data_IF_067650177761
#
_entry.id   IF_067650177761
#
_cell.length_a   1.000
_cell.length_b   1.000
_cell.length_c   1.000
_cell.angle_alpha   90.00
_cell.angle_beta   90.00
_cell.angle_gamma   90.00
#
_symmetry.space_group_name_H-M   'P 1'
#
loop_
_entity.id
_entity.type
_entity.pdbx_description
1 polymer ?
#
# COMPACT_ATOMS: atom_id res chain seq x y z
N UNK A 1 27.58 8.74 17.80
CA UNK A 1 26.18 9.30 17.37
C UNK A 1 25.77 7.77 17.31
N UNK A 2 24.25 7.66 18.43
CA UNK A 2 23.72 6.64 18.68
C UNK A 2 22.96 6.71 17.29
N UNK A 3 21.30 5.62 17.31
CA UNK A 3 20.96 5.54 16.50
C UNK A 3 19.56 6.41 16.51
N UNK A 4 19.23 6.74 18.16
CA UNK A 4 18.17 7.32 18.48
C UNK A 4 18.15 9.13 17.66
N UNK A 5 19.41 9.31 17.86
CA UNK A 5 20.09 10.86 18.09
C UNK A 5 20.08 10.90 16.39
N UNK A 6 20.66 9.95 15.75
CA UNK A 6 20.65 10.04 14.42
C UNK A 6 19.06 10.03 13.78
N UNK A 7 18.22 9.28 13.89
CA UNK A 7 16.80 9.12 13.60
C UNK A 7 16.20 10.78 14.33
N UNK A 8 16.22 10.94 15.35
CA UNK A 8 15.91 12.46 15.68
C UNK A 8 16.26 13.45 14.60
N UNK A 9 17.62 13.54 14.23
CA UNK A 9 18.64 14.39 13.56
C UNK A 9 17.74 14.40 11.98
N UNK A 10 17.51 13.07 11.35
CA UNK A 10 16.61 13.03 9.96
C UNK A 10 15.45 13.34 10.29
N UNK A 11 14.68 13.23 11.18
CA UNK A 11 13.50 13.76 11.34
C UNK A 11 12.92 15.12 11.81
N UNK A 12 14.04 15.59 12.12
CA UNK A 12 13.84 17.80 12.27
C UNK A 12 13.76 18.18 10.65
N UNK A 13 14.87 17.34 9.68
CA UNK A 13 15.45 18.68 8.38
C UNK A 13 15.63 17.49 7.32
N UNK A 14 14.64 17.25 6.44
CA UNK A 14 14.95 17.30 5.15
C UNK A 14 13.69 17.65 4.39
N UNK A 15 14.27 18.85 2.94
CA UNK A 15 13.36 18.68 2.41
C UNK A 15 14.04 18.43 0.80
N UNK A 16 15.18 17.47 0.80
CA UNK A 16 16.52 17.33 -0.70
C UNK A 16 16.95 15.95 -0.29
N UNK A 17 16.25 14.82 -1.11
CA UNK A 17 15.70 13.41 -0.71
C UNK A 17 17.35 12.87 -1.17
N UNK A 18 18.00 13.46 -2.39
CA UNK A 18 19.34 12.68 -3.29
C UNK A 18 20.24 13.33 -2.18
N UNK A 19 20.53 14.34 -1.97
CA UNK A 19 21.99 14.98 -1.33
C UNK A 19 21.62 14.20 0.09
N UNK A 20 20.44 13.76 0.90
CA UNK A 20 20.28 13.19 2.29
C UNK A 20 20.50 11.81 2.19
N UNK A 21 20.48 11.07 1.14
CA UNK A 21 20.95 9.72 0.78
C UNK A 21 21.97 9.42 0.81
N UNK A 22 22.97 10.36 0.32
CA UNK A 22 24.66 10.09 -0.40
C UNK A 22 25.06 10.48 1.40
N UNK A 23 24.68 11.95 1.88
CA UNK A 23 25.22 12.03 3.39
C UNK A 23 24.83 10.79 4.17
N UNK A 24 23.82 10.12 4.35
CA UNK A 24 23.69 9.08 5.24
C UNK A 24 24.30 8.09 4.72
N UNK A 25 24.46 7.55 3.55
CA UNK A 25 25.18 6.87 3.05
C UNK A 25 26.97 6.26 3.31
N UNK A 26 27.13 7.76 3.44
CA UNK A 26 28.90 8.26 3.49
C UNK A 26 28.89 8.01 5.15
N UNK A 27 27.86 8.67 6.09
CA UNK A 27 27.81 8.37 7.66
C UNK A 27 27.75 7.39 8.06
N UNK A 28 26.35 5.87 7.39
CA UNK A 28 27.27 4.71 7.70
C UNK A 28 28.32 4.09 7.37
N UNK A 29 28.99 4.03 6.49
CA UNK A 29 29.88 3.53 6.13
C UNK A 29 30.92 4.31 7.32
N UNK A 30 31.39 5.58 7.91
CA UNK A 30 31.64 5.60 8.82
C UNK A 30 31.94 5.10 9.88
N UNK A 31 30.80 4.53 9.99
CA UNK A 31 30.54 3.96 11.66
C UNK A 31 30.82 2.55 11.79
N UNK A 32 31.52 2.28 12.62
CA UNK A 32 32.10 1.43 12.97
C UNK A 32 30.86 -0.10 13.30
N UNK A 33 29.57 -0.10 13.42
CA UNK A 33 29.01 -0.80 13.19
C UNK A 33 27.31 -0.48 12.45
N UNK A 34 27.79 -0.16 11.43
CA UNK A 34 26.34 0.54 10.69
C UNK A 34 24.77 -0.21 10.78
N UNK A 35 25.24 -2.14 10.64
CA UNK A 35 24.13 -2.60 11.40
C UNK A 35 23.34 -2.36 12.33
N UNK A 36 24.73 -2.60 13.54
CA UNK A 36 24.09 -2.02 14.56
C UNK A 36 23.40 -0.49 14.99
N UNK A 37 24.10 0.29 14.05
CA UNK A 37 23.21 2.05 14.60
C UNK A 37 22.15 2.16 13.78
N UNK A 38 22.00 1.58 12.36
CA UNK A 38 20.60 1.61 11.96
C UNK A 38 19.23 0.75 13.03
N UNK A 39 19.57 -0.29 13.21
CA UNK A 39 18.82 -1.19 13.73
C UNK A 39 18.01 -0.28 15.21
N UNK A 40 19.04 0.63 15.83
CA UNK A 40 18.87 0.86 16.65
C UNK A 40 18.06 2.37 16.60
N UNK A 41 18.22 2.82 15.47
CA UNK A 41 17.33 3.82 14.45
C UNK A 41 16.14 3.87 14.03
N UNK A 42 15.15 2.62 14.59
CA UNK A 42 14.09 2.26 14.16
C UNK A 42 13.07 1.54 14.94
N UNK A 43 13.54 2.51 16.53
CA UNK A 43 12.60 3.37 17.18
C UNK A 43 11.82 3.89 16.53
N UNK A 44 10.16 4.06 16.91
CA UNK A 44 9.03 4.75 16.81
C UNK A 44 8.21 4.43 15.09
N UNK A 45 8.72 3.60 14.84
CA UNK A 45 8.37 3.04 13.12
C UNK A 45 6.83 2.82 13.58
N UNK A 46 6.40 2.34 14.49
CA UNK A 46 5.22 2.10 15.25
C UNK A 46 5.18 2.27 16.67
N UNK A 47 3.66 2.61 16.75
CA UNK A 47 3.65 3.15 18.04
C UNK A 47 4.00 2.40 19.16
N UNK A 48 4.65 3.34 20.31
CA UNK A 48 4.56 4.89 20.38
C UNK A 48 5.84 5.34 19.54
N UNK A 49 5.08 6.42 18.75
CA UNK A 49 6.39 6.93 18.14
C UNK A 49 7.08 7.81 18.50
N UNK A 50 8.51 8.03 17.75
CA UNK A 50 9.88 8.94 18.51
C UNK A 50 9.37 10.07 19.06
N UNK A 51 9.99 10.31 20.08
CA UNK A 51 9.54 11.97 20.86
C UNK A 51 11.02 12.79 20.62
N UNK A 52 10.92 14.30 20.63
CA UNK A 52 11.96 14.75 21.31
C UNK A 52 11.17 15.78 22.21
N UNK A 53 11.87 15.57 23.24
CA UNK A 53 11.15 15.93 24.57
C UNK A 53 9.73 15.74 24.78
N UNK A 54 8.77 16.85 24.90
CA UNK A 54 7.26 16.53 24.79
C UNK A 54 6.49 16.37 23.32
N UNK A 55 7.14 16.41 22.31
CA UNK A 55 6.86 16.55 20.99
C UNK A 55 7.19 15.33 20.02
N UNK A 56 5.92 14.79 19.92
CA UNK A 56 6.27 13.28 18.96
C UNK A 56 6.17 13.73 17.82
N UNK A 57 7.21 13.32 16.78
CA UNK A 57 7.28 13.09 15.15
C UNK A 57 6.24 12.91 14.89
N UNK A 58 5.55 13.45 13.54
CA UNK A 58 4.28 12.74 12.67
C UNK A 58 4.94 11.33 12.27
N UNK A 59 4.10 10.23 12.30
CA UNK A 59 4.47 9.02 12.14
C UNK A 59 5.10 8.96 10.64
N UNK A 60 4.89 9.53 9.52
CA UNK A 60 5.03 9.55 8.24
C UNK A 60 6.34 10.13 7.97
N UNK A 61 6.85 10.96 9.30
CA UNK A 61 8.54 11.61 9.12
C UNK A 61 9.42 10.13 9.44
N UNK A 62 8.74 9.62 10.96
CA UNK A 62 9.46 8.76 11.29
C UNK A 62 9.46 7.27 10.58
N UNK A 63 8.56 7.28 9.84
CA UNK A 63 8.68 6.05 8.65
C UNK A 63 9.24 6.10 7.57
N UNK A 64 10.00 7.45 7.06
CA UNK A 64 10.54 8.07 6.11
C UNK A 64 11.99 7.86 6.03
N UNK A 65 12.38 8.43 7.46
CA UNK A 65 13.66 8.62 7.67
C UNK A 65 14.25 6.84 8.37
N UNK A 66 13.08 6.27 9.11
CA UNK A 66 13.53 4.58 8.56
C UNK A 66 13.67 3.91 7.97
N UNK A 67 12.91 4.31 6.39
CA UNK A 67 13.09 3.94 4.99
C UNK A 67 14.20 4.47 4.48
N UNK A 68 14.65 5.39 4.50
CA UNK A 68 15.86 5.82 3.96
C UNK A 68 17.46 5.05 4.36
N UNK A 69 17.25 4.67 6.02
CA UNK A 69 17.80 4.18 6.96
C UNK A 69 18.48 2.85 6.62
N UNK A 70 17.33 2.12 5.90
CA UNK A 70 17.84 0.73 5.46
C UNK A 70 17.79 0.94 4.16
N UNK A 71 17.20 1.95 3.33
CA UNK A 71 17.62 1.52 1.57
C UNK A 71 19.19 2.08 1.72
N UNK A 72 19.86 2.91 2.44
CA UNK A 72 21.10 3.07 2.69
C UNK A 72 22.07 1.80 3.04
N UNK A 73 21.54 1.21 4.08
CA UNK A 73 22.32 0.03 4.83
C UNK A 73 21.82 -1.34 3.46
N UNK A 74 20.30 -1.55 3.07
CA UNK A 74 20.71 -2.21 1.62
C UNK A 74 21.92 -2.13 1.08
N UNK A 75 22.32 -0.83 0.71
CA UNK A 75 23.09 -0.36 -0.79
C UNK A 75 23.96 -0.83 -0.22
N UNK A 76 25.21 -0.60 0.87
CA UNK A 76 25.96 -0.51 1.17
C UNK A 76 26.81 -1.89 2.04
N UNK A 77 25.65 -2.95 1.83
CA UNK A 77 25.74 -4.13 2.44
C UNK A 77 26.44 -4.64 2.99
N UNK A 78 26.52 -4.22 4.79
CA UNK A 78 27.79 -4.27 5.12
C UNK A 78 28.17 -5.62 6.12
N UNK A 79 28.91 -5.98 6.92
CA UNK A 79 28.85 -7.53 7.17
C UNK A 79 28.00 -7.54 8.66
N UNK A 80 26.96 -7.93 8.76
CA UNK A 80 25.64 -8.19 9.72
C UNK A 80 26.29 -9.45 10.88
N UNK A 81 26.49 -8.49 12.24
CA UNK A 81 27.06 -9.76 13.25
C UNK A 81 25.61 -10.57 13.69
N UNK A 82 26.01 -11.61 13.99
CA UNK A 82 25.10 -12.65 14.37
C UNK A 82 24.00 -11.95 15.58
N UNK A 83 24.42 -11.44 16.70
CA UNK A 83 22.90 -10.77 17.55
C UNK A 83 22.50 -9.54 16.89
N UNK A 84 23.45 -8.78 15.81
CA UNK A 84 22.51 -7.90 15.33
C UNK A 84 21.35 -8.49 14.35
N UNK A 85 21.76 -9.18 13.81
CA UNK A 85 20.47 -10.17 13.04
C UNK A 85 19.48 -10.74 14.04
N UNK A 86 19.86 -11.45 14.75
CA UNK A 86 18.78 -12.05 15.57
C UNK A 86 17.98 -10.86 16.43
N UNK A 87 18.51 -9.37 16.71
CA UNK A 87 17.97 -8.61 16.92
C UNK A 87 16.67 -7.94 15.78
N UNK A 88 17.14 -7.81 14.54
CA UNK A 88 16.32 -7.16 13.19
C UNK A 88 15.49 -8.91 13.40
N UNK A 89 15.58 -9.99 13.19
CA UNK A 89 14.79 -10.88 12.99
C UNK A 89 13.12 -10.85 13.90
N UNK A 90 13.61 -10.72 15.02
CA UNK A 90 12.54 -10.22 16.21
C UNK A 90 11.77 -8.73 15.86
N UNK A 91 12.37 -7.90 15.28
CA UNK A 91 11.89 -6.81 14.80
C UNK A 91 10.87 -6.40 13.94
N UNK A 92 11.33 -7.71 12.64
CA UNK A 92 10.74 -8.38 11.84
C UNK A 92 9.33 -8.55 11.70
N UNK A 93 9.41 -9.80 12.35
CA UNK A 93 8.38 -10.20 13.00
C UNK A 93 7.15 -9.39 13.67
N UNK A 94 7.53 -8.36 14.77
CA UNK A 94 6.89 -7.28 15.03
C UNK A 94 6.44 -6.62 14.38
N UNK A 95 6.93 -6.29 13.02
CA UNK A 95 6.41 -5.10 12.29
C UNK A 95 5.68 -6.08 11.22
N UNK A 96 5.62 -7.41 10.92
CA UNK A 96 4.80 -8.02 10.18
C UNK A 96 3.32 -8.71 10.61
N UNK A 97 3.20 -8.17 12.10
CA UNK A 97 2.46 -8.50 13.06
C UNK A 97 1.50 -7.07 13.06
N UNK A 98 1.89 -6.06 12.87
CA UNK A 98 1.36 -4.65 12.94
C UNK A 98 1.48 -4.79 11.34
N UNK A 99 2.17 -4.47 10.72
CA UNK A 99 1.39 -4.29 9.64
C UNK A 99 0.06 -4.53 8.77
N UNK A 100 -0.05 -3.92 8.26
CA UNK A 100 -1.86 -3.68 7.82
C UNK A 100 -1.27 -4.15 5.95
N UNK A 101 -2.63 -4.86 5.28
CA UNK A 101 -2.36 -5.12 4.01
C UNK A 101 -2.88 -4.15 2.70
N UNK A 102 -3.35 -2.81 3.10
CA UNK A 102 -4.22 -2.27 2.21
C UNK A 102 -3.00 -1.35 1.43
N UNK A 103 -3.70 -0.45 1.05
CA UNK A 103 -2.48 0.24 -0.31
C UNK A 103 -2.26 1.86 0.35
N UNK A 104 -2.88 2.23 2.08
CA UNK A 104 -2.41 3.62 2.43
C UNK A 104 -1.37 2.69 2.99
N UNK A 105 -1.24 1.91 3.64
CA UNK A 105 0.38 1.48 4.54
C UNK A 105 1.76 0.90 3.32
N UNK A 106 1.83 1.62 2.28
CA UNK A 106 2.81 1.41 1.79
C UNK A 106 4.04 1.67 2.12
N UNK A 107 4.55 2.49 3.33
CA UNK A 107 5.77 3.00 3.77
C UNK A 107 6.00 1.97 4.84
N UNK A 108 5.05 0.80 5.43
CA UNK A 108 4.93 -0.04 6.11
C UNK A 108 5.90 -0.93 5.82
N UNK A 109 5.21 -1.57 4.26
CA UNK A 109 5.30 -2.68 3.58
C UNK A 109 6.87 -2.46 3.04
N UNK A 110 7.04 -1.40 2.52
CA UNK A 110 8.39 -1.12 1.83
C UNK A 110 9.80 -0.93 3.17
N UNK A 111 9.18 -0.59 4.42
CA UNK A 111 10.00 -0.54 5.73
C UNK A 111 10.12 -2.25 5.63
N UNK A 112 9.41 -2.72 6.03
CA UNK A 112 10.04 -4.09 6.11
C UNK A 112 10.43 -5.12 4.84
N UNK A 113 10.03 -4.79 3.57
CA UNK A 113 11.15 -5.39 2.54
C UNK A 113 12.53 -4.70 2.97
N UNK A 114 12.93 -3.33 3.02
CA UNK A 114 14.37 -2.70 3.11
C UNK A 114 15.06 -3.68 4.87
N UNK A 115 14.15 -3.94 5.64
CA UNK A 115 14.37 -4.71 6.74
C UNK A 115 14.94 -6.12 6.47
N UNK A 116 14.06 -6.96 5.89
CA UNK A 116 14.18 -8.21 5.73
C UNK A 116 15.62 -8.10 4.36
N UNK A 117 15.67 -7.09 3.52
CA UNK A 117 16.88 -7.52 2.71
C UNK A 117 18.28 -6.82 3.06
N UNK A 118 18.32 -5.71 4.06
CA UNK A 118 19.02 -5.32 4.49
C UNK A 118 19.97 -6.27 5.90
N UNK A 119 19.51 -7.28 6.35
CA UNK A 119 19.91 -8.03 7.21
C UNK A 119 19.89 -9.66 6.97
N UNK A 120 19.36 -9.87 5.47
CA UNK A 120 19.17 -11.17 5.15
C UNK A 120 18.55 -12.41 5.88
N UNK A 121 16.90 -11.73 6.03
CA UNK A 121 15.92 -12.14 6.70
C UNK A 121 15.18 -13.01 5.92
N UNK A 122 15.33 -13.18 4.97
CA UNK A 122 14.05 -14.03 3.97
C UNK A 122 13.36 -15.20 4.68
N UNK A 123 14.75 -15.77 4.62
CA UNK A 123 14.31 -17.69 5.30
C UNK A 123 13.51 -18.01 6.24
N UNK A 124 13.26 -16.65 6.96
CA UNK A 124 12.78 -16.71 8.55
C UNK A 124 11.45 -16.44 8.37
N UNK A 125 10.80 -16.44 7.30
CA UNK A 125 9.51 -15.58 6.52
C UNK A 125 9.03 -16.75 5.75
N UNK A 126 7.60 -17.52 5.39
CA UNK A 126 6.67 -17.69 4.24
C UNK A 126 7.05 -16.77 2.80
N UNK A 127 7.52 -18.04 1.27
CA UNK A 127 7.30 -17.20 0.80
C UNK A 127 6.85 -16.42 -0.21
N UNK A 128 5.59 -16.86 -0.02
CA UNK A 128 3.99 -17.02 -0.77
C UNK A 128 3.68 -15.83 -0.04
N UNK A 129 3.58 -15.80 1.16
CA UNK A 129 3.27 -14.55 2.21
C UNK A 129 4.05 -13.14 1.50
N UNK A 130 5.24 -13.00 1.76
CA UNK A 130 6.32 -11.96 1.22
C UNK A 130 5.75 -11.27 -0.14
N UNK A 131 5.77 -12.95 -1.05
CA UNK A 131 4.96 -12.50 -2.56
C UNK A 131 3.95 -11.51 -2.66
N UNK A 132 2.93 -12.02 -1.58
CA UNK A 132 1.43 -11.24 -1.57
C UNK A 132 1.78 -9.75 -0.59
N UNK A 133 2.02 -9.26 -0.18
CA UNK A 133 2.78 -8.68 0.44
C UNK A 133 3.62 -7.30 -0.52
N UNK A 134 4.28 -7.78 -1.39
CA UNK A 134 5.31 -7.07 -2.11
C UNK A 134 4.32 -6.43 -3.10
N UNK A 135 2.87 -7.17 -3.53
CA UNK A 135 1.49 -6.63 -4.19
C UNK A 135 1.64 -5.16 -4.03
N UNK A 136 1.65 -5.11 -2.85
CA UNK A 136 0.87 -3.64 -2.33
C UNK A 136 2.21 -2.70 -3.02
N UNK A 137 3.43 -2.83 -2.56
CA UNK A 137 4.33 -2.00 -3.17
C UNK A 137 4.83 -2.29 -4.50
N UNK A 138 4.08 -3.05 -6.31
CA UNK A 138 4.49 -3.12 -6.99
C UNK A 138 4.99 -1.77 -7.65
N UNK A 139 4.07 -1.08 -7.39
CA UNK A 139 4.72 0.50 -7.99
C UNK A 139 5.85 0.91 -7.96
N UNK A 140 6.34 0.35 -6.61
CA UNK A 140 7.94 0.92 -6.44
C UNK A 140 8.86 0.81 -7.06
N UNK A 141 10.12 1.87 -7.80
CA UNK A 141 11.23 1.56 -8.17
C UNK A 141 11.98 0.48 -7.91
N UNK A 142 12.37 0.03 -6.19
CA UNK A 142 13.18 -0.75 -5.87
C UNK A 142 12.68 -2.13 -5.47
N UNK A 143 11.29 -2.26 -5.53
CA UNK A 143 10.48 -3.63 -5.52
C UNK A 143 11.36 -4.82 -6.89
N UNK A 144 11.57 -4.55 -7.90
CA UNK A 144 12.68 -5.96 -8.63
C UNK A 144 13.69 -6.26 -7.34
N UNK A 145 14.63 -4.96 -6.86
CA UNK A 145 15.72 -5.42 -6.17
C UNK A 145 15.14 -6.46 -5.16
N UNK A 146 14.42 -5.98 -4.24
CA UNK A 146 13.70 -6.68 -3.10
C UNK A 146 13.89 -8.24 -3.62
N UNK A 147 12.82 -8.71 -4.91
CA UNK A 147 12.90 -10.20 -5.43
C UNK A 147 14.01 -10.86 -5.68
N UNK A 148 15.64 -9.94 -6.26
CA UNK A 148 16.07 -10.50 -6.14
C UNK A 148 17.27 -10.74 -4.89
N UNK A 149 17.26 -9.76 -4.48
CA UNK A 149 18.07 -9.51 -2.75
C UNK A 149 17.46 -10.50 -1.71
N UNK A 150 16.22 -10.77 -1.94
CA UNK A 150 15.46 -12.16 -0.87
C UNK A 150 15.39 -14.02 -1.75
N UNK A 151 16.05 -13.55 -2.33
CA UNK A 151 15.65 -14.83 -3.59
C UNK A 151 14.72 -15.27 -3.76
N UNK A 152 13.82 -14.52 -4.05
CA UNK A 152 12.52 -14.95 -4.28
C UNK A 152 12.41 -15.68 -5.98
N UNK A 153 13.04 -15.47 -6.43
CA UNK A 153 13.32 -15.62 -7.67
C UNK A 153 12.45 -16.95 -8.60
N UNK A 154 12.31 -18.20 -7.89
CA UNK A 154 11.08 -19.03 -8.05
C UNK A 154 9.72 -18.47 -8.18
N UNK A 155 9.33 -17.71 -7.18
CA UNK A 155 8.21 -17.42 -7.91
C UNK A 155 7.92 -15.73 -8.42
N UNK A 156 8.31 -15.37 -8.99
CA UNK A 156 8.24 -14.34 -10.21
C UNK A 156 7.42 -14.62 -11.08
N UNK A 157 6.87 -15.50 -11.60
CA UNK A 157 5.58 -15.83 -12.22
C UNK A 157 4.33 -15.97 -11.84
N UNK A 158 4.60 -16.29 -10.27
CA UNK A 158 3.20 -16.35 -9.45
C UNK A 158 3.03 -14.59 -9.50
N UNK A 159 3.79 -14.13 -9.02
CA UNK A 159 3.81 -12.52 -8.79
C UNK A 159 3.27 -11.76 -9.79
N UNK A 160 4.17 -12.00 -11.35
CA UNK A 160 3.61 -11.16 -12.08
C UNK A 160 1.88 -12.01 -12.57
N UNK A 161 1.43 -13.12 -12.55
CA UNK A 161 0.38 -13.78 -12.71
C UNK A 161 -0.70 -12.58 -11.95
N UNK A 162 -0.30 -12.56 -10.55
CA UNK A 162 -0.93 -11.83 -9.39
C UNK A 162 -1.61 -10.12 -9.74
N UNK A 163 -0.14 -9.17 -10.52
CA UNK A 163 -0.54 -7.97 -10.77
C UNK A 163 -1.28 -8.07 -12.20
N UNK A 164 -1.42 -9.07 -12.78
CA UNK A 164 -2.17 -8.84 -14.39
C UNK A 164 -3.59 -9.14 -13.76
N UNK A 165 -3.95 -10.05 -13.16
CA UNK A 165 -4.94 -10.53 -12.26
C UNK A 165 -5.54 -9.51 -11.46
N UNK A 166 -4.95 -8.36 -10.34
CA UNK A 166 -5.31 -7.25 -9.93
C UNK A 166 -5.53 -6.34 -10.45
N UNK A 167 -5.62 -6.05 -12.03
CA UNK A 167 -5.58 -5.31 -13.12
C UNK A 167 -4.74 -4.03 -13.04
N UNK A 168 -3.08 -4.63 -12.78
CA UNK A 168 -1.77 -3.81 -12.67
C UNK A 168 -0.56 -4.31 -13.83
N UNK A 169 -1.64 -4.02 -14.83
CA UNK A 169 -0.57 -4.33 -16.26
C UNK A 169 0.83 -3.64 -16.14
N UNK A 170 0.78 -2.35 -16.37
CA UNK A 170 2.10 -1.26 -16.50
C UNK A 170 3.36 -2.15 -15.44
N UNK A 171 2.69 -2.59 -13.59
CA UNK A 171 3.71 -2.99 -13.13
C UNK A 171 3.92 -4.41 -13.57
N UNK A 172 3.12 -5.45 -14.36
CA UNK A 172 3.29 -6.36 -14.79
C UNK A 172 4.30 -6.42 -15.48
N UNK A 173 3.95 -5.74 -16.86
CA UNK A 173 5.78 -5.73 -17.68
C UNK A 173 6.70 -5.17 -17.44
N UNK A 174 6.58 -4.08 -16.28
CA UNK A 174 7.68 -3.75 -15.75
C UNK A 174 8.58 -4.97 -15.10
N UNK A 175 8.03 -6.32 -14.87
CA UNK A 175 8.71 -7.43 -14.01
C UNK A 175 8.56 -8.31 -14.85
N UNK A 176 8.15 -8.35 -15.72
CA UNK A 176 8.21 -9.21 -16.97
C UNK A 176 9.53 -8.65 -17.71
N UNK A 177 9.73 -7.06 -18.03
CA UNK A 177 11.31 -7.14 -18.58
C UNK A 177 12.31 -6.82 -17.60
N UNK A 178 12.33 -6.64 -16.50
CA UNK A 178 13.00 -6.79 -15.22
C UNK A 178 13.57 -8.28 -14.74
N UNK A 179 12.74 -9.18 -15.58
CA UNK A 179 13.77 -10.49 -15.56
C UNK A 179 12.93 -11.51 -16.41
N UNK A 180 13.30 -10.89 -17.54
CA UNK A 180 13.26 -11.52 -19.12
C UNK A 180 12.26 -12.55 -19.23
N UNK A 181 11.34 -12.63 -18.69
CA UNK A 181 9.64 -13.40 -18.65
C UNK A 181 8.91 -13.33 -20.10
N UNK A 182 9.33 -12.46 -20.92
CA UNK A 182 8.96 -11.74 -22.53
C UNK A 182 7.98 -13.03 -23.03
N UNK A 183 8.54 -14.34 -23.10
CA UNK A 183 8.54 -15.17 -23.37
C UNK A 183 7.20 -16.05 -23.29
N UNK A 184 6.97 -16.10 -21.34
CA UNK A 184 6.05 -16.19 -20.83
C UNK A 184 4.85 -15.85 -20.42
N UNK A 185 5.46 -14.26 -20.94
CA UNK A 185 3.88 -12.83 -20.22
C UNK A 185 3.94 -12.09 -21.76
N UNK A 186 3.57 -12.51 -23.04
CA UNK A 186 3.51 -11.53 -23.82
C UNK A 186 2.94 -10.11 -23.58
N UNK A 187 3.96 -9.14 -23.82
CA UNK A 187 3.49 -8.00 -23.56
C UNK A 187 2.26 -7.63 -24.27
N UNK A 188 2.48 -7.60 -25.71
CA UNK A 188 1.35 -7.72 -26.58
C UNK A 188 -0.06 -7.69 -25.90
N UNK A 189 -0.38 -9.28 -25.67
CA UNK A 189 -1.71 -9.80 -25.08
C UNK A 189 -2.45 -8.65 -23.48
N UNK A 190 -0.93 -8.50 -22.79
CA UNK A 190 -1.27 -7.81 -22.42
C UNK A 190 -2.18 -6.19 -21.87
N UNK A 191 -1.12 -5.68 -22.85
CA UNK A 191 -1.40 -4.17 -23.44
C UNK A 191 -2.96 -4.12 -24.30
N UNK A 192 -3.17 -5.16 -24.97
CA UNK A 192 -4.25 -5.59 -25.81
C UNK A 192 -5.46 -5.74 -25.08
N UNK A 193 -5.18 -6.47 -24.16
CA UNK A 193 -6.55 -6.74 -23.04
C UNK A 193 -6.89 -5.68 -22.04
N UNK A 194 -5.57 -4.63 -21.36
CA UNK A 194 -5.69 -3.67 -20.80
C UNK A 194 -6.20 -2.33 -21.46
N UNK A 195 -6.34 -2.20 -23.00
CA UNK A 195 -6.31 -0.89 -23.53
C UNK A 195 -8.47 -1.23 -23.94
N UNK A 196 -9.09 -2.41 -24.63
CA UNK A 196 -10.04 -3.05 -24.43
C UNK A 196 -10.75 -3.23 -23.34
N UNK A 197 -9.76 -3.39 -21.63
CA UNK A 197 -10.60 -3.20 -20.58
C UNK A 197 -11.27 -1.66 -20.00
N UNK A 198 -10.27 -0.90 -20.58
CA UNK A 198 -10.35 0.29 -20.77
C UNK A 198 -11.32 1.28 -21.46
N UNK A 199 -11.90 0.37 -22.55
CA UNK A 199 -12.57 1.21 -22.92
C UNK A 199 -14.23 0.56 -23.01
N UNK A 200 -13.78 -0.68 -22.51
CA UNK A 200 -15.03 -1.26 -21.88
C UNK A 200 -15.89 -0.39 -20.62
N UNK A 201 -14.76 -0.10 -19.48
CA UNK A 201 -15.03 0.59 -18.11
C UNK A 201 -15.57 2.07 -18.23
N UNK A 202 -14.47 2.65 -19.40
CA UNK A 202 -15.15 4.22 -19.89
C UNK A 202 -16.81 4.26 -20.17
N UNK A 203 -16.95 3.18 -21.42
CA UNK A 203 -18.47 3.14 -21.82
C UNK A 203 -19.95 2.71 -20.61
N UNK A 204 -18.91 2.01 -19.50
CA UNK A 204 -19.68 1.57 -18.35
C UNK A 204 -19.84 2.90 -17.57
N UNK A 205 -19.18 3.85 -17.25
CA UNK A 205 -18.56 4.94 -16.75
C UNK A 205 -19.94 6.07 -17.36
N UNK A 206 -20.17 6.04 -18.98
CA UNK A 206 -20.43 7.24 -19.44
C UNK A 206 -22.09 6.63 -19.45
N UNK A 207 -22.37 5.40 -19.77
CA UNK A 207 -24.15 4.85 -19.54
C UNK A 207 -24.55 4.54 -18.35
N UNK A 208 -23.73 4.47 -16.83
CA UNK A 208 -24.19 4.84 -15.71
C UNK A 208 -24.53 6.60 -15.16
N UNK A 209 -23.76 6.89 -15.70
CA UNK A 209 -24.13 8.71 -15.20
C UNK A 209 -24.78 9.42 -15.85
N UNK A 210 -25.03 9.33 -17.09
CA UNK A 210 -25.71 9.97 -18.31
C UNK A 210 -25.75 11.25 -18.26
N UNK A 211 -24.74 11.89 -17.63
CA UNK A 211 -24.42 13.43 -17.55
C UNK A 211 -23.16 13.99 -17.89
N UNK A 212 -22.76 14.89 -17.42
CA UNK A 212 -21.74 15.73 -18.42
C UNK A 212 -20.39 15.14 -17.68
N UNK A 213 -20.22 15.33 -16.29
CA UNK A 213 -19.37 14.89 -15.38
C UNK A 213 -19.07 13.29 -15.27
N UNK A 214 -19.97 12.58 -15.48
CA UNK A 214 -19.72 11.22 -16.08
C UNK A 214 -18.74 10.85 -17.23
N UNK A 215 -19.71 12.02 -18.45
CA UNK A 215 -18.80 11.82 -19.53
C UNK A 215 -17.49 12.13 -19.08
N UNK A 216 -17.23 13.34 -19.49
CA UNK A 216 -15.81 14.27 -18.25
C UNK A 216 -15.01 12.89 -17.57
N UNK A 217 -15.70 12.60 -16.90
CA UNK A 217 -14.63 11.35 -15.95
C UNK A 217 -14.65 9.95 -16.96
N UNK A 218 -15.15 9.79 -17.82
CA UNK A 218 -14.93 8.54 -18.81
C UNK A 218 -13.63 9.09 -19.74
N UNK A 219 -13.63 9.97 -19.99
CA UNK A 219 -12.32 10.65 -20.79
C UNK A 219 -11.48 10.91 -20.37
N UNK A 220 -11.53 11.22 -18.93
CA UNK A 220 -10.60 11.63 -18.16
C UNK A 220 -9.32 10.51 -18.25
N UNK A 221 -10.78 9.12 -18.03
CA UNK A 221 -10.02 7.78 -17.11
C UNK A 221 -9.05 7.21 -18.85
N UNK A 222 -10.16 7.62 -19.73
CA UNK A 222 -9.12 7.26 -21.06
C UNK A 222 -7.92 8.09 -21.56
N UNK A 223 -7.96 9.22 -21.36
CA UNK A 223 -6.60 9.90 -21.69
C UNK A 223 -5.78 8.98 -20.53
N UNK A 224 -5.83 8.83 -19.17
CA UNK A 224 -4.78 8.46 -18.59
C UNK A 224 -4.32 7.18 -18.89
N UNK A 225 -5.43 6.01 -18.91
CA UNK A 225 -5.20 5.09 -19.75
C UNK A 225 -3.92 4.83 -20.97
N UNK A 226 -4.50 5.84 -22.23
CA UNK A 226 -3.68 5.94 -23.11
C UNK A 226 -2.09 6.11 -22.43
N UNK A 227 -2.35 7.38 -22.34
CA UNK A 227 -1.09 8.17 -21.70
C UNK A 227 -0.20 6.65 -20.98
N UNK A 228 -0.69 5.82 -19.95
CA UNK A 228 -0.09 4.73 -19.19
C UNK A 228 0.62 3.85 -20.36
N UNK A 229 -0.12 3.45 -21.73
CA UNK A 229 0.20 2.59 -22.20
C UNK A 229 1.32 2.93 -23.36
N UNK A 230 0.86 4.53 -23.59
CA UNK A 230 1.99 5.34 -24.60
C UNK A 230 3.48 5.15 -23.70
N UNK A 231 3.48 5.88 -22.45
CA UNK A 231 4.66 5.66 -21.82
C UNK A 231 5.25 4.12 -21.73
N UNK A 232 4.26 3.00 -21.30
CA UNK A 232 5.21 2.10 -21.23
C UNK A 232 5.76 1.21 -22.62
N UNK A 233 5.06 1.74 -23.81
CA UNK A 233 5.10 1.04 -25.33
C UNK A 233 7.07 2.02 -25.03
N UNK A 234 6.81 3.29 -24.66
CA UNK A 234 8.27 4.53 -24.89
C UNK A 234 9.35 3.68 -24.03
N UNK A 235 9.15 3.38 -22.61
CA UNK A 235 10.06 2.89 -21.53
C UNK A 235 10.27 1.43 -22.30
N UNK A 236 9.63 0.71 -22.59
CA UNK A 236 10.36 -0.72 -22.54
C UNK A 236 11.03 -1.05 -24.20
N UNK A 237 10.43 -0.16 -25.43
CA UNK A 237 10.76 -0.52 -26.57
C UNK A 237 9.82 -1.33 -27.46
N UNK A 238 8.56 -1.27 -27.28
CA UNK A 238 7.45 -2.01 -27.75
C UNK A 238 6.62 -1.21 -29.09
N UNK A 239 7.23 -0.63 -29.89
CA UNK A 239 6.86 0.56 -31.09
C UNK A 239 6.50 -0.84 -32.44
N UNK A 240 7.53 -1.69 -32.18
CA UNK A 240 6.76 -2.73 -33.43
C UNK A 240 5.70 -2.98 -32.81
N UNK A 241 4.69 -3.29 -32.01
CA UNK A 241 3.78 -3.97 -31.37
C UNK A 241 2.78 -3.31 -31.22
N UNK A 242 2.94 -1.29 -30.51
CA UNK A 242 2.19 -0.74 -30.44
C UNK A 242 2.81 0.70 -31.32
N UNK A 243 2.04 1.41 -32.78
CA UNK A 243 2.23 2.55 -32.81
C UNK A 243 2.24 3.78 -31.83
N UNK A 244 3.58 4.14 -31.68
CA UNK A 244 3.55 5.34 -30.64
C UNK A 244 2.50 6.90 -31.44
N UNK A 245 2.71 7.20 -32.72
CA UNK A 245 1.88 7.82 -33.21
C UNK A 245 0.14 7.60 -33.28
N UNK A 246 -0.19 6.61 -33.22
CA UNK A 246 -1.11 6.34 -33.40
C UNK A 246 -1.87 5.88 -31.81
N UNK A 247 -1.09 6.05 -30.68
CA UNK A 247 -1.81 6.31 -29.25
C UNK A 247 -1.33 7.74 -29.36
N UNK A 248 -0.22 8.32 -30.01
CA UNK A 248 -0.73 10.18 -29.50
C UNK A 248 -1.82 11.00 -30.26
N UNK A 249 -2.06 9.97 -31.66
CA UNK A 249 -3.22 10.83 -32.12
C UNK A 249 -4.54 10.64 -31.64
N UNK A 250 -4.84 9.37 -30.85
CA UNK A 250 -5.53 8.40 -30.19
C UNK A 250 -6.40 9.35 -28.67
N UNK A 251 -5.09 9.81 -28.51
CA UNK A 251 -4.76 10.45 -26.95
C UNK A 251 -5.76 11.98 -27.61
N UNK A 252 -4.99 12.83 -27.88
CA UNK A 252 -5.55 13.87 -28.89
C UNK A 252 -7.03 14.01 -29.71
N UNK A 253 -7.37 13.07 -29.77
CA UNK A 253 -8.98 12.64 -30.11
C UNK A 253 -9.80 12.73 -29.19
N UNK A 254 -9.06 12.03 -27.91
CA UNK A 254 -10.15 12.13 -26.42
C UNK A 254 -9.71 13.65 -25.80
N UNK A 255 -8.91 14.18 -26.08
CA UNK A 255 -8.67 15.59 -25.30
C UNK A 255 -9.74 16.88 -26.08
N UNK A 256 -9.82 16.24 -27.45
CA UNK A 256 -10.66 17.61 -28.42
C UNK A 256 -12.01 17.34 -27.53
N UNK A 257 -12.53 15.61 -27.16
CA UNK A 257 -13.58 15.32 -27.36
C UNK A 257 -13.83 16.11 -25.68
N UNK A 258 -12.95 15.92 -24.83
CA UNK A 258 -13.16 16.49 -23.57
C UNK A 258 -13.03 18.09 -23.57
N UNK A 259 -12.31 18.36 -23.98
CA UNK A 259 -12.57 20.22 -24.16
C UNK A 259 -13.66 20.39 -24.90
N UNK A 260 -14.01 19.70 -25.39
CA UNK A 260 -15.83 20.30 -26.55
C UNK A 260 -17.01 20.11 -25.57
N UNK A 261 -16.94 19.10 -24.17
CA UNK A 261 -17.37 18.74 -23.44
C UNK A 261 -17.34 19.69 -21.92
N UNK A 262 -16.07 19.69 -21.91
CA UNK A 262 -15.73 21.26 -20.95
C UNK A 262 -16.60 22.24 -20.92
N UNK A 263 -16.52 22.75 -22.17
CA UNK A 263 -17.34 24.19 -22.41
C UNK A 263 -18.87 23.87 -22.63
N UNK A 264 -19.45 22.68 -21.98
CA UNK A 264 -20.87 22.44 -22.13
C UNK A 264 -21.24 22.54 -20.64
N UNK A 265 -20.27 23.11 -19.62
CA UNK A 265 -20.88 22.38 -18.32
C UNK A 265 -21.66 24.07 -18.05
N UNK A 266 -22.48 24.16 -17.29
CA UNK A 266 -22.93 25.35 -16.70
C UNK A 266 -21.84 26.03 -15.92
N UNK A 267 -21.44 27.62 -16.63
CA UNK A 267 -20.72 27.90 -15.36
C UNK A 267 -21.30 28.40 -14.57
N UNK A 268 -21.08 27.96 -13.06
CA UNK A 268 -21.43 28.66 -12.06
C UNK A 268 -20.95 29.46 -11.12
N UNK A 269 -19.97 30.11 -11.76
CA UNK A 269 -18.98 31.10 -11.02
C UNK A 269 -19.79 32.56 -12.19
N UNK A 270 -20.57 32.89 -12.12
CA UNK A 270 -21.21 34.22 -12.71
C UNK A 270 -22.52 34.82 -12.42
N UNK A 271 -22.98 34.89 -11.35
CA UNK A 271 -24.66 35.58 -11.09
C UNK A 271 -24.91 35.55 -9.49
N UNK A 272 -24.22 36.07 -8.28
CA UNK A 272 -25.45 36.45 -7.31
C UNK A 272 -26.28 37.57 -7.77
N UNK A 273 -27.52 37.73 -7.72
CA UNK A 273 -28.14 39.17 -7.57
C UNK A 273 -28.09 39.30 -6.17
N UNK A 274 -27.80 40.47 -5.91
CA UNK A 274 -27.78 41.23 -4.53
C UNK A 274 -29.82 42.07 -4.36
N UNK A 275 -30.01 41.45 -3.38
CA UNK A 275 -31.36 42.31 -3.16
C UNK A 275 -31.23 43.45 -2.82
N UNK A 276 -31.44 44.37 -3.52
CA UNK A 276 -31.12 46.06 -3.06
C UNK A 276 -32.52 46.43 -2.11
N UNK A 277 -32.33 46.80 -0.96
CA UNK A 277 -32.86 47.10 -0.17
C UNK A 277 -33.31 48.73 -1.26
N UNK A 278 -34.99 49.20 -1.01
CA UNK A 278 -35.04 49.98 -1.42
C UNK A 278 -35.83 50.21 -0.39
N UNK A 279 -35.97 51.85 0.34
CA UNK A 279 -36.29 51.98 0.86
C UNK A 279 -37.99 53.27 0.31
N UNK A 280 -39.16 53.06 0.33
CA UNK A 280 -39.82 54.32 0.69
C UNK A 280 -40.96 54.35 1.24
N UNK A 281 -41.46 55.61 2.14
CA UNK A 281 -42.17 55.35 3.37
C UNK A 281 -43.80 55.49 3.16
N UNK A 282 -44.45 55.14 4.70
CA UNK A 282 -45.73 56.21 4.84
C UNK A 282 -46.61 55.35 3.72
N UNK A 283 -48.23 55.20 4.65
CA UNK A 283 -48.61 55.93 5.91
C UNK A 283 -49.40 54.36 6.64
N UNK A 284 -50.00 55.02 7.58
CA UNK A 284 -50.92 54.02 8.34
C UNK A 284 -52.58 54.68 8.38
N UNK A 285 -53.52 53.46 8.90
CA UNK A 285 -54.05 54.41 10.13
C UNK A 285 -54.60 52.84 11.30
N UNK A 286 -54.35 53.27 12.14
CA UNK A 286 -55.18 52.29 13.49
C UNK A 286 -56.63 51.49 13.06
N UNK A 287 -56.65 50.87 14.04
CA UNK A 287 -56.48 50.38 15.38
C UNK A 287 -55.74 48.91 15.86
N UNK A 288 -56.15 48.29 17.05
CA UNK A 288 -56.90 48.92 18.44
C UNK A 288 -55.95 48.95 20.03
N UNK A 289 -56.38 48.56 20.99
CA UNK A 289 -56.26 47.88 21.81
C UNK A 289 -56.14 46.69 22.47
N UNK A 290 -55.51 45.72 23.43
CA UNK A 290 -55.47 46.85 25.01
C UNK A 290 -54.48 45.65 25.48
N UNK A 291 -53.39 46.18 26.09
CA UNK A 291 -53.09 45.35 27.65
C UNK A 291 -53.24 45.55 29.07
N UNK A 292 -53.08 45.07 30.34
CA UNK A 292 -51.71 45.63 30.66
C UNK A 292 -50.81 44.78 31.42
N UNK A 293 -49.79 45.20 31.93
CA UNK A 293 -48.86 44.84 32.92
C UNK A 293 -48.10 43.41 33.76
N UNK A 294 -46.68 44.01 33.75
CA UNK A 294 -45.49 43.29 33.95
C UNK A 294 -45.66 43.06 35.41
N UNK A 295 -44.49 42.95 36.51
CA UNK A 295 -42.86 42.96 36.04
C UNK A 295 -41.84 41.98 36.93
N UNK A 296 -41.23 41.59 36.54
CA UNK A 296 -39.61 41.32 36.87
C UNK A 296 -38.87 41.07 38.55
N UNK A 297 -37.94 40.81 38.21
CA UNK A 297 -36.89 39.76 39.21
C UNK A 297 -36.92 39.00 40.52
N UNK A 298 -35.95 38.48 41.32
CA UNK A 298 -34.59 38.43 41.15
C UNK A 298 -33.72 37.44 41.96
N UNK A 299 -32.46 36.75 41.79
CA UNK A 299 -31.41 37.15 42.81
C UNK A 299 -31.88 36.07 44.12
N UNK A 300 -30.27 34.87 44.17
CA UNK A 300 -29.39 35.00 46.02
C UNK A 300 -30.61 33.27 45.92
N UNK A 301 -29.30 32.55 46.37
CA UNK A 301 -28.15 32.50 47.21
C UNK A 301 -28.77 32.08 49.21
N UNK A 302 -27.99 31.27 49.96
CA UNK A 302 -26.87 30.93 50.04
C UNK A 302 -27.03 29.46 51.01
N UNK A 303 -25.77 28.53 51.33
CA UNK A 303 -25.18 27.99 52.54
C UNK A 303 -26.19 26.74 52.65
N UNK A 304 -25.11 25.65 53.26
CA UNK A 304 -23.57 25.29 53.52
C UNK A 304 -23.46 24.26 54.34
N UNK A 305 -22.14 23.59 54.19
CA UNK A 305 -20.89 23.11 54.97
C UNK A 305 -21.68 21.44 55.71
N UNK A 306 -20.42 20.65 55.50
CA UNK A 306 -20.07 19.38 56.10
C UNK A 306 -20.77 18.12 56.36
N UNK A 307 -20.65 16.82 56.64
CA UNK A 307 -19.73 16.30 57.68
C UNK A 307 -19.29 15.17 56.94
N UNK A 308 -18.08 14.55 57.13
CA UNK A 308 -17.53 13.12 56.41
C UNK A 308 -17.60 12.15 57.43
N UNK A 309 -16.86 11.05 57.46
CA UNK A 309 -17.22 9.42 57.32
C UNK A 309 -17.25 8.48 58.15
N UNK A 310 -16.59 7.35 58.09
CA UNK A 310 -15.91 6.16 58.14
C UNK A 310 -15.87 5.41 57.55
N UNK A 311 -14.82 4.55 57.30
CA UNK A 311 -14.53 3.26 56.48
C UNK A 311 -14.25 1.96 57.26
N UNK A 312 -14.22 0.88 56.83
CA UNK A 312 -13.54 -0.36 57.12
C UNK A 312 -13.73 -1.63 56.60
N UNK A 313 -13.64 -2.19 55.89
CA UNK A 313 -12.58 -3.57 56.22
C UNK A 313 -12.73 -5.12 56.38
N UNK A 314 -12.69 -6.02 55.28
CA UNK A 314 -12.49 -7.21 55.86
C UNK A 314 -12.29 -8.57 54.86
N UNK A 315 -11.49 -9.48 54.99
CA UNK A 315 -11.59 -10.57 54.13
C UNK A 315 -10.97 -11.61 54.91
N UNK A 316 -10.51 -12.37 54.14
CA UNK A 316 -11.60 -13.96 53.31
C UNK A 316 -11.35 -15.10 54.22
N UNK A 317 -11.58 -16.26 54.04
CA UNK A 317 -11.17 -17.26 52.23
C UNK A 317 -12.18 -18.52 52.60
N UNK A 318 -11.96 -19.62 51.17
CA UNK A 318 -12.19 -20.83 51.08
C UNK A 318 -13.83 -21.43 51.09
N UNK A 319 -14.34 -22.13 50.81
CA UNK A 319 -13.62 -23.65 50.12
C UNK A 319 -14.34 -24.31 48.97
N UNK A 320 -13.97 -24.99 48.42
CA UNK A 320 -14.56 -26.33 47.49
C UNK A 320 -15.43 -26.63 46.34
N UNK A 321 -15.20 -27.28 45.55
CA UNK A 321 -16.02 -27.87 44.13
C UNK A 321 -16.28 -29.54 43.94
N UNK A 322 -17.53 -29.31 44.21
CA UNK A 322 -17.82 -30.84 42.81
C UNK A 322 -18.55 -30.30 41.93
N UNK A 323 -18.37 -31.94 40.86
CA UNK A 323 -19.54 -31.38 39.55
C UNK A 323 -20.84 -32.26 39.63
N UNK A 324 -21.79 -31.93 38.75
CA UNK A 324 -21.76 -32.86 37.60
C UNK A 324 -23.06 -32.06 36.98
N UNK A 325 -22.74 -33.01 35.39
CA UNK A 325 -23.88 -33.28 33.98
C UNK A 325 -25.04 -33.64 34.70
N UNK A 326 -26.24 -33.86 33.48
CA UNK A 326 -26.13 -33.66 31.88
C UNK A 326 -27.32 -33.35 31.36
N UNK A 327 -28.29 -34.02 30.44
CA UNK A 327 -27.44 -34.81 29.36
C UNK A 327 -27.97 -33.93 27.63
N UNK A 328 -27.70 -34.81 26.50
CA UNK A 328 -27.96 -35.80 25.52
C UNK A 328 -28.36 -34.78 24.06
N UNK A 329 -28.38 -35.26 22.87
CA UNK A 329 -27.55 -36.69 22.79
C UNK A 329 -27.17 -36.44 21.24
N UNK A 330 -26.88 -37.78 20.27
CA UNK A 330 -26.57 -38.40 19.42
C UNK A 330 -25.87 -37.32 17.72
N UNK A 331 -25.36 -37.89 17.12
CA UNK A 331 -24.42 -39.71 17.50
C UNK A 331 -24.04 -40.12 15.74
N UNK A 332 -22.83 -40.80 15.44
CA UNK A 332 -22.34 -41.72 14.96
C UNK A 332 -22.14 -41.29 13.25
N UNK A 333 -20.93 -41.91 12.53
CA UNK A 333 -20.00 -42.95 13.12
C UNK A 333 -18.91 -42.59 11.79
N UNK A 334 -17.98 -43.16 12.38
CA UNK A 334 -16.50 -43.27 11.21
C UNK A 334 -16.58 -44.44 10.21
N UNK A 335 -15.63 -44.09 9.08
CA UNK A 335 -14.97 -45.59 9.10
C UNK A 335 -13.27 -45.41 8.77
N UNK A 336 -12.50 -46.22 9.18
CA UNK A 336 -11.04 -45.60 8.82
C UNK A 336 -10.74 -47.58 7.71
N UNK A 337 -9.25 -46.63 7.12
CA UNK A 337 -9.32 -47.73 6.17
C UNK A 337 -7.69 -47.93 6.48
N UNK A 338 -6.93 -48.90 6.17
CA UNK A 338 -5.49 -49.23 6.45
C UNK A 338 -5.35 -49.23 5.04
N UNK A 339 -3.65 -48.48 4.81
CA UNK A 339 -2.57 -49.20 3.82
C UNK A 339 -1.61 -49.55 4.29
N UNK A 340 -0.77 -51.36 3.39
CA UNK A 340 0.43 -51.77 3.62
C UNK A 340 1.15 -51.43 2.15
N UNK A 341 2.55 -51.89 2.50
CA UNK A 341 3.04 -51.57 1.61
C UNK A 341 3.49 -53.03 0.45
N UNK A 342 4.05 -52.83 -0.65
CA UNK A 342 4.54 -54.07 -1.52
C UNK A 342 4.95 -53.53 -3.02
N UNK A 343 6.49 -53.81 -2.84
CA UNK A 343 7.10 -53.83 -4.43
C UNK A 343 6.86 -53.16 -5.85
N UNK A 344 7.84 -52.73 -6.21
CA UNK A 344 8.62 -52.86 -7.35
C UNK A 344 8.01 -52.91 -8.95
N UNK A 345 9.29 -52.60 -10.03
CA UNK A 345 8.14 -52.22 -11.35
C UNK A 345 8.48 -53.34 -12.28
N UNK A 346 8.18 -53.41 -13.67
CA UNK A 346 8.74 -53.90 -15.40
C UNK A 346 9.40 -52.61 -15.73
N UNK A 347 9.96 -53.72 -16.67
CA UNK A 347 11.68 -52.94 -17.55
C UNK A 347 10.83 -52.27 -18.78
N UNK A 348 12.02 -51.70 -19.13
CA UNK A 348 12.55 -51.17 -20.76
C UNK A 348 12.06 -52.04 -21.93
N UNK A 349 11.57 -51.56 -23.04
CA UNK A 349 12.41 -52.26 -24.04
C UNK A 349 12.57 -51.26 -24.98
N UNK A 350 13.89 -51.35 -25.88
CA UNK A 350 14.37 -50.78 -26.62
C UNK A 350 13.59 -51.01 -28.25
N UNK A 351 13.89 -49.99 -29.14
CA UNK A 351 14.02 -50.16 -30.65
C UNK A 351 14.55 -48.63 -31.32
N UNK A 352 15.52 -48.21 -31.53
CA UNK A 352 16.43 -49.03 -32.54
C UNK A 352 16.43 -48.49 -33.99
N UNK A 353 17.16 -47.13 -34.55
CA UNK A 353 16.62 -46.41 -35.13
C UNK A 353 17.57 -45.11 -36.17
N UNK A 354 18.26 -46.20 -36.39
CA UNK A 354 19.89 -45.23 -36.70
C UNK A 354 19.55 -44.08 -37.86
N UNK A 355 19.58 -42.64 -37.63
CA UNK A 355 20.47 -42.12 -38.84
C UNK A 355 20.69 -40.44 -39.23
N UNK A 356 22.10 -39.97 -39.29
CA UNK A 356 22.71 -38.81 -39.66
C UNK A 356 22.21 -38.48 -41.05
N UNK A 357 21.96 -37.59 -41.34
CA UNK A 357 22.33 -36.09 -42.43
C UNK A 357 23.48 -35.39 -42.16
N UNK A 358 23.95 -35.54 -43.37
CA UNK A 358 25.24 -34.80 -43.64
C UNK A 358 25.29 -33.43 -43.82
N UNK A 359 26.41 -32.61 -43.43
CA UNK A 359 26.61 -31.50 -44.03
C UNK A 359 26.36 -31.70 -45.16
N UNK A 360 25.99 -30.12 -45.66
CA UNK A 360 25.86 -29.53 -47.27
C UNK A 360 26.48 -28.22 -47.20
N UNK A 361 27.95 -28.08 -47.41
CA UNK A 361 28.20 -26.41 -47.25
C UNK A 361 27.79 -26.36 -49.23
N UNK A 362 27.90 -25.11 -49.43
CA UNK A 362 27.64 -24.31 -50.27
C UNK A 362 27.22 -22.50 -50.20
N UNK A 363 28.14 -21.92 -50.11
CA UNK A 363 28.31 -20.91 -51.75
C UNK A 363 27.34 -19.91 -51.81
#
# INVERSE_FOLDING_TARGET
>A
MDGKALQIFLNKGCKDDEKMKNEVSIALRLSSDPAKLVLDAMEGFYPPHLREGDVEFKEVVVKRSCNLLLEQLMKISPTIKPHVRKEATKLAFLWMTKMTMDNQHCLDVLGFFYLLASYGLASAFDSDELISRLVIIARNRQTPEFLRVLELGDKIPGFIQNLILKKQPMEAIRFIFAFEMVYRFPPEAILRDYLTCSQIAARKIRWSSNSIEGLVESLNRRVSDLVAVLKCVEDYKLESIFSPNTLKQQIKDVERQLSMRKTKLPDLDSKSPQPNLREKNRLAPKSTASAPVLPSKSVSATTGSRVAPPSSTSAPPSASVPKTDPPYQGGNKRRQAQYQSSDKPPREQHQGGNKRPRIQRLH
#
